data_IF_057700095561
#
_entry.id   IF_057700095561
#
_cell.length_a   1.000
_cell.length_b   1.000
_cell.length_c   1.000
_cell.angle_alpha   90.00
_cell.angle_beta   90.00
_cell.angle_gamma   90.00
#
_symmetry.space_group_name_H-M   'P 1'
#
loop_
_entity.id
_entity.type
_entity.pdbx_description
1 polymer ?
#
# COMPACT_ATOMS: atom_id res chain seq x y z
N UNK A 1 8.22 -25.75 -6.37
CA UNK A 1 8.44 -24.57 -6.59
C UNK A 1 7.56 -23.79 -7.81
N UNK A 2 6.15 -22.88 -7.05
CA UNK A 2 6.50 -21.86 -6.22
C UNK A 2 4.74 -21.68 -5.67
N UNK A 3 4.73 -21.83 -4.28
CA UNK A 3 3.35 -21.12 -4.31
C UNK A 3 2.65 -19.88 -4.75
N UNK A 4 2.00 -20.00 -5.76
CA UNK A 4 1.16 -19.06 -5.96
C UNK A 4 -0.39 -19.35 -5.32
N UNK A 5 -0.15 -18.80 -4.08
CA UNK A 5 -1.56 -18.43 -3.32
C UNK A 5 -1.62 -16.82 -3.91
N UNK A 6 -2.79 -17.25 -4.82
CA UNK A 6 -3.70 -16.56 -5.00
C UNK A 6 -4.03 -15.36 -4.46
N UNK A 7 -3.10 -14.37 -4.49
CA UNK A 7 -3.59 -13.29 -3.35
C UNK A 7 -4.57 -12.79 -3.77
N UNK A 8 -6.14 -12.71 -3.38
CA UNK A 8 -6.83 -12.06 -3.83
C UNK A 8 -7.10 -11.20 -2.99
N UNK A 9 -6.92 -9.80 -3.13
CA UNK A 9 -6.92 -8.48 -2.53
C UNK A 9 -6.10 -7.58 -2.75
N UNK A 10 -5.97 -6.32 -2.14
CA UNK A 10 -4.86 -4.92 -2.47
C UNK A 10 -3.11 -5.81 -2.41
N UNK A 11 -2.74 -6.88 -1.69
CA UNK A 11 -1.93 -7.52 -1.91
C UNK A 11 -1.15 -7.99 -3.01
N UNK A 12 -2.22 -7.86 -4.13
CA UNK A 12 -1.62 -8.27 -5.55
C UNK A 12 -1.16 -7.93 -6.27
N UNK A 13 -1.29 -6.31 -5.86
CA UNK A 13 -0.75 -5.03 -6.31
C UNK A 13 0.82 -4.61 -6.08
N UNK A 14 1.23 -5.50 -5.06
CA UNK A 14 2.33 -5.43 -4.06
C UNK A 14 3.74 -5.51 -5.24
N UNK A 15 3.68 -6.83 -5.93
CA UNK A 15 4.58 -7.04 -6.61
C UNK A 15 4.95 -5.59 -8.13
N UNK A 16 3.72 -5.14 -8.65
CA UNK A 16 3.82 -4.21 -9.40
C UNK A 16 4.61 -3.06 -8.60
N UNK A 17 3.82 -2.47 -7.42
CA UNK A 17 4.10 -1.35 -6.44
C UNK A 17 5.53 -1.41 -6.49
N UNK A 18 6.87 -2.41 -6.20
CA UNK A 18 7.77 -2.62 -6.02
C UNK A 18 8.36 -2.30 -7.03
N UNK A 19 8.10 -3.20 -8.72
CA UNK A 19 8.99 -3.09 -9.27
C UNK A 19 8.40 -1.62 -10.22
N UNK A 20 7.40 -0.92 -9.43
CA UNK A 20 6.96 0.63 -10.32
C UNK A 20 7.71 1.40 -9.61
N UNK A 21 8.22 1.69 -8.41
CA UNK A 21 8.53 2.52 -7.43
C UNK A 21 9.90 1.80 -6.53
N UNK A 22 10.52 0.77 -6.69
CA UNK A 22 12.04 0.50 -6.80
C UNK A 22 12.34 -0.42 -5.38
N UNK A 23 11.22 0.06 -4.45
CA UNK A 23 11.25 -0.04 -2.70
C UNK A 23 9.62 -0.96 -2.12
N UNK A 24 10.32 -1.86 -1.31
CA UNK A 24 9.97 -3.15 -0.54
C UNK A 24 8.07 -2.61 -0.42
N UNK A 25 7.05 -3.14 -0.35
CA UNK A 25 6.15 -2.90 -0.08
C UNK A 25 6.54 -2.40 1.81
N UNK A 26 7.24 -3.10 2.45
CA UNK A 26 6.65 -2.70 3.88
C UNK A 26 7.43 -1.30 4.32
N UNK A 27 8.19 -0.89 3.29
CA UNK A 27 8.74 0.83 3.20
C UNK A 27 7.27 1.91 3.20
N UNK A 28 6.53 1.64 2.12
CA UNK A 28 5.61 1.66 2.02
C UNK A 28 4.38 1.91 3.25
N UNK A 29 4.09 0.64 3.85
CA UNK A 29 3.41 0.57 4.94
C UNK A 29 3.50 1.19 6.36
N UNK A 30 5.12 1.60 6.58
CA UNK A 30 6.21 2.35 7.24
C UNK A 30 6.14 4.10 7.07
N UNK A 31 6.25 4.16 5.85
CA UNK A 31 5.32 5.58 5.93
C UNK A 31 4.08 5.87 5.73
N UNK A 32 2.90 4.95 5.71
CA UNK A 32 1.14 4.93 5.75
C UNK A 32 1.42 5.25 7.68
N UNK A 33 2.17 4.33 8.25
CA UNK A 33 2.07 4.33 9.48
C UNK A 33 2.59 5.59 10.39
N UNK A 34 2.95 6.53 9.98
CA UNK A 34 3.49 8.06 10.01
C UNK A 34 2.65 8.75 9.31
N UNK A 35 1.73 8.70 9.09
CA UNK A 35 0.59 8.83 8.49
C UNK A 35 -0.50 9.02 9.20
N UNK A 36 -0.78 7.96 9.30
CA UNK A 36 -2.18 6.93 9.99
C UNK A 36 -3.19 7.12 10.53
N UNK A 37 -2.85 8.59 11.21
CA UNK A 37 -3.88 9.36 12.02
C UNK A 37 -5.08 10.20 10.75
N UNK A 38 -4.44 10.14 9.51
CA UNK A 38 -5.54 10.93 8.32
C UNK A 38 -5.94 9.98 7.97
N UNK A 39 -7.61 10.68 7.12
CA UNK A 39 -8.57 9.68 6.90
C UNK A 39 -7.65 8.64 5.56
N UNK A 40 -8.30 7.73 4.91
CA UNK A 40 -7.74 7.02 4.32
C UNK A 40 -7.86 7.56 2.92
N UNK A 41 -8.62 8.32 2.60
CA UNK A 41 -8.00 9.65 1.23
C UNK A 41 -7.17 10.92 1.50
N UNK A 42 -7.03 10.89 2.75
CA UNK A 42 -5.83 12.15 2.77
C UNK A 42 -4.15 10.96 2.48
N UNK A 43 -4.51 9.92 3.04
CA UNK A 43 -3.39 9.13 3.00
C UNK A 43 -3.12 8.44 1.95
N UNK A 44 -4.21 8.05 0.72
CA UNK A 44 -4.08 8.32 -0.88
C UNK A 44 -3.68 9.44 -1.62
N UNK A 45 -4.01 10.96 -1.23
CA UNK A 45 -3.66 11.95 -1.61
C UNK A 45 -1.87 12.12 -1.28
N UNK A 46 -1.62 12.02 -0.38
CA UNK A 46 -0.31 12.43 0.58
C UNK A 46 1.14 11.56 -0.50
N UNK A 47 0.27 9.77 -1.03
CA UNK A 47 1.42 9.10 -0.93
C UNK A 47 1.25 9.19 -2.99
N UNK A 48 -0.11 9.78 -3.52
CA UNK A 48 0.31 10.40 -5.14
C UNK A 48 1.18 11.93 -5.02
N UNK A 49 0.66 12.59 -3.54
CA UNK A 49 1.41 13.55 -3.86
C UNK A 49 3.31 13.81 -3.49
N UNK A 50 3.41 13.34 -2.62
CA UNK A 50 5.09 13.27 -2.50
C UNK A 50 5.52 12.05 -3.36
N UNK A 51 4.98 11.07 -3.68
CA UNK A 51 5.60 9.71 -3.74
C UNK A 51 5.43 9.34 -5.35
N UNK A 52 4.55 10.35 -6.14
CA UNK A 52 4.10 10.13 -7.49
C UNK A 52 3.45 8.78 -7.61
N UNK A 53 2.50 8.23 -6.34
CA UNK A 53 1.65 6.96 -6.34
C UNK A 53 0.94 7.15 -7.20
N UNK A 54 0.56 5.89 -8.43
CA UNK A 54 -0.94 5.94 -8.86
C UNK A 54 -2.04 5.63 -7.67
N UNK A 55 -3.63 5.82 -8.43
CA UNK A 55 -4.46 5.84 -7.54
C UNK A 55 -4.50 4.38 -7.33
N UNK A 56 -4.71 3.42 -7.61
CA UNK A 56 -4.72 2.22 -7.54
C UNK A 56 -3.45 1.32 -6.66
N UNK A 57 -2.41 2.10 -6.71
CA UNK A 57 -1.12 1.59 -6.28
C UNK A 57 -1.65 2.11 -4.82
N UNK A 58 -1.19 3.26 -4.74
CA UNK A 58 -1.89 3.55 -3.42
C UNK A 58 -3.42 3.43 -2.48
N UNK A 59 -4.07 3.32 -3.22
CA UNK A 59 -5.26 2.74 -2.49
C UNK A 59 -5.16 1.32 -2.37
N UNK A 60 -4.44 0.78 -2.62
CA UNK A 60 -4.24 -0.88 -2.34
C UNK A 60 -3.02 -0.62 -1.03
N UNK A 61 -2.58 0.14 -0.88
CA UNK A 61 -1.31 0.22 0.41
C UNK A 61 -2.40 0.69 1.45
N UNK A 62 -3.11 1.40 0.91
CA UNK A 62 -3.77 2.12 2.14
C UNK A 62 -4.95 1.00 2.73
N UNK A 63 -5.70 0.88 1.77
CA UNK A 63 -6.73 -0.48 2.16
C UNK A 63 -6.38 -1.64 2.65
N UNK A 64 -5.18 -2.04 2.48
CA UNK A 64 -3.81 -3.00 3.06
C UNK A 64 -3.85 -2.79 4.62
N UNK A 65 -2.98 -2.01 4.75
CA UNK A 65 -2.64 -1.18 5.83
C UNK A 65 -4.14 -0.74 7.10
N UNK A 66 -4.97 0.04 6.48
CA UNK A 66 -6.27 -0.26 7.39
C UNK A 66 -6.81 -0.93 7.58
N UNK A 67 -6.53 -2.51 6.87
CA UNK A 67 -7.11 -3.73 7.13
C UNK A 67 -6.54 -4.56 8.01
N UNK A 68 -5.11 -4.66 8.12
CA UNK A 68 -4.21 -4.81 8.94
C UNK A 68 -4.66 -4.49 10.53
N UNK A 69 -4.90 -3.22 10.19
CA UNK A 69 -4.77 -2.13 11.69
C UNK A 69 -6.30 -2.79 12.52
N UNK A 70 -7.02 -2.81 11.92
CA UNK A 70 -8.15 -3.63 11.89
C UNK A 70 -8.62 -4.23 13.16
N UNK A 71 -7.46 -5.63 13.10
CA UNK A 71 -7.50 -6.88 13.27
C UNK A 71 -6.39 -6.71 15.00
N UNK A 72 -6.05 -5.72 15.49
CA UNK A 72 -4.89 -5.49 16.36
C UNK A 72 -5.91 -4.63 17.46
#
# INVERSE_FOLDING_TARGET
MSEETKVKGPASYFPSIEKKYGQPVSHWLELIGTVSGKKHMEIVAWLKAEHGLGHGHANALVAYFLAGAKNS
#
